data_IF_456647306880
#
_entry.id   IF_456647306880
#
_cell.length_a   1.000
_cell.length_b   1.000
_cell.length_c   1.000
_cell.angle_alpha   90.00
_cell.angle_beta   90.00
_cell.angle_gamma   90.00
#
_symmetry.space_group_name_H-M   'P 1'
#
loop_
_entity.id
_entity.type
_entity.pdbx_description
1 polymer ?
#
# COMPACT_ATOMS: atom_id res chain seq x y z
N UNK A 1 8.58 -22.12 -19.31
CA UNK A 1 8.49 -20.80 -18.55
C UNK A 1 9.30 -19.47 -19.74
N UNK A 2 8.17 -18.64 -19.90
CA UNK A 2 8.37 -17.52 -20.61
C UNK A 2 8.85 -16.43 -20.02
N UNK A 3 9.89 -15.92 -19.50
CA UNK A 3 10.92 -14.81 -18.88
C UNK A 3 11.95 -14.90 -19.68
N UNK A 4 12.14 -13.18 -19.98
CA UNK A 4 13.60 -12.73 -20.58
C UNK A 4 14.04 -11.94 -19.35
N UNK A 5 15.57 -11.97 -19.42
CA UNK A 5 16.85 -11.77 -17.96
C UNK A 5 17.36 -10.97 -18.65
N UNK A 6 17.46 -9.97 -18.04
CA UNK A 6 18.24 -8.77 -18.27
C UNK A 6 20.09 -8.76 -18.65
N UNK A 7 20.34 -8.04 -18.67
CA UNK A 7 21.72 -8.04 -18.41
C UNK A 7 22.28 -7.69 -17.24
N UNK A 8 21.60 -6.92 -16.60
CA UNK A 8 21.51 -5.71 -15.72
C UNK A 8 21.41 -6.59 -13.77
N UNK A 9 22.27 -6.55 -13.22
CA UNK A 9 22.14 -6.80 -12.42
C UNK A 9 21.89 -6.69 -10.91
N UNK A 10 21.16 -7.22 -10.07
CA UNK A 10 20.99 -6.50 -8.83
C UNK A 10 21.90 -6.14 -7.58
N UNK A 11 22.05 -5.52 -6.62
CA UNK A 11 23.20 -6.09 -5.55
C UNK A 11 23.98 -6.49 -5.01
N UNK A 12 22.81 -7.89 -5.89
CA UNK A 12 23.94 -9.71 -4.97
C UNK A 12 24.40 -9.58 -6.19
N UNK A 13 24.13 -9.31 -7.22
CA UNK A 13 24.96 -9.98 -8.29
C UNK A 13 24.18 -11.12 -9.55
N UNK A 14 22.42 -10.68 -8.89
CA UNK A 14 21.72 -11.48 -9.98
C UNK A 14 20.60 -10.94 -10.26
N UNK A 15 20.78 -11.44 -12.16
CA UNK A 15 20.51 -10.59 -13.27
C UNK A 15 18.68 -10.20 -12.60
N UNK A 16 18.12 -9.10 -12.99
CA UNK A 16 16.97 -8.64 -13.35
C UNK A 16 15.95 -9.14 -14.33
N UNK A 17 14.69 -9.65 -14.16
CA UNK A 17 13.82 -9.77 -14.77
C UNK A 17 13.37 -8.73 -15.94
N UNK A 18 12.91 -8.73 -17.37
CA UNK A 18 12.43 -8.39 -17.78
C UNK A 18 10.67 -7.96 -17.92
N UNK A 19 10.39 -6.86 -17.90
CA UNK A 19 9.21 -6.47 -17.21
C UNK A 19 8.13 -7.25 -18.96
N UNK A 20 7.03 -7.67 -18.38
CA UNK A 20 6.41 -7.83 -19.97
C UNK A 20 6.50 -6.89 -21.41
N UNK A 21 6.27 -5.53 -20.91
CA UNK A 21 6.33 -4.66 -21.81
C UNK A 21 7.79 -3.58 -22.03
N UNK A 22 8.91 -4.83 -21.65
CA UNK A 22 10.16 -4.73 -21.74
C UNK A 22 10.94 -3.69 -20.85
N UNK A 23 11.96 -3.95 -20.68
CA UNK A 23 13.16 -2.94 -19.80
C UNK A 23 12.92 -3.83 -18.20
N UNK A 24 13.44 -3.80 -16.90
CA UNK A 24 13.57 -4.07 -15.74
C UNK A 24 12.57 -3.52 -14.72
N UNK A 25 12.25 -2.45 -14.73
CA UNK A 25 11.27 -1.81 -14.16
C UNK A 25 9.44 -2.42 -14.24
N UNK A 26 8.87 -3.14 -13.18
CA UNK A 26 7.36 -3.62 -13.20
C UNK A 26 6.81 -2.33 -12.72
N UNK A 27 6.46 -1.28 -12.14
CA UNK A 27 5.85 -0.32 -12.05
C UNK A 27 7.08 1.05 -10.66
N UNK A 28 6.46 1.36 -10.27
CA UNK A 28 7.14 3.05 -9.26
C UNK A 28 6.52 3.04 -8.17
N UNK A 29 7.30 3.43 -7.06
CA UNK A 29 6.54 3.42 -5.94
C UNK A 29 7.25 5.03 -5.79
N UNK A 30 6.25 6.09 -5.53
CA UNK A 30 5.79 7.49 -6.10
C UNK A 30 6.08 8.10 -4.70
N UNK A 31 6.60 9.65 -4.04
CA UNK A 31 6.71 10.30 -3.24
C UNK A 31 5.21 10.53 -2.27
N UNK A 32 4.02 10.47 -2.83
CA UNK A 32 2.44 10.39 -2.72
C UNK A 32 2.30 9.33 -2.00
N UNK A 33 2.95 8.64 -1.82
CA UNK A 33 3.12 7.06 -1.37
C UNK A 33 3.77 6.59 -0.14
N UNK A 34 4.21 7.96 0.62
CA UNK A 34 5.04 7.95 2.02
C UNK A 34 6.01 7.46 2.62
N UNK A 35 6.64 6.77 1.29
CA UNK A 35 8.14 6.01 0.91
C UNK A 35 9.23 6.62 0.02
N UNK A 36 10.18 6.13 -0.04
CA UNK A 36 11.80 6.85 -0.97
C UNK A 36 11.07 6.39 -1.99
N UNK A 37 10.91 6.99 -3.10
CA UNK A 37 10.54 7.21 -4.21
C UNK A 37 11.19 6.03 -5.41
N UNK A 38 10.82 4.99 -5.96
CA UNK A 38 11.87 4.50 -6.65
C UNK A 38 11.33 3.41 -7.58
N UNK A 39 11.74 3.20 -8.46
CA UNK A 39 10.90 1.64 -9.41
C UNK A 39 11.11 0.62 -8.66
N UNK A 40 10.25 -0.66 -8.82
CA UNK A 40 9.96 -2.01 -8.19
C UNK A 40 10.27 -2.71 -9.93
N UNK A 41 11.16 -3.51 -9.19
CA UNK A 41 12.19 -4.64 -10.25
C UNK A 41 12.13 -6.25 -9.20
N UNK A 42 12.08 -6.84 -10.25
CA UNK A 42 12.13 -8.43 -9.80
C UNK A 42 13.45 -9.04 -10.38
N UNK A 43 14.11 -9.65 -9.62
CA UNK A 43 15.16 -10.23 -9.71
C UNK A 43 15.07 -11.65 -10.00
N UNK A 44 16.06 -12.47 -10.37
CA UNK A 44 15.65 -13.70 -10.68
C UNK A 44 15.76 -14.50 -9.29
N UNK A 45 16.52 -14.35 -7.98
CA UNK A 45 16.42 -14.82 -6.72
C UNK A 45 16.94 -15.88 -6.82
N UNK A 46 16.47 -16.75 -5.73
CA UNK A 46 16.96 -18.04 -5.20
C UNK A 46 15.26 -18.53 -4.68
N UNK A 47 15.39 -19.74 -4.08
CA UNK A 47 14.41 -20.33 -3.12
C UNK A 47 13.59 -19.67 -2.13
N UNK A 48 14.62 -18.80 -1.76
CA UNK A 48 14.39 -17.63 -0.31
C UNK A 48 13.68 -15.87 -1.06
N UNK A 49 13.63 -15.73 -2.30
CA UNK A 49 13.32 -14.36 -3.01
C UNK A 49 13.44 -14.09 -4.23
N UNK A 50 12.49 -13.63 -4.86
CA UNK A 50 12.23 -13.35 -6.14
C UNK A 50 11.73 -14.08 -6.88
N UNK A 51 12.06 -14.36 -8.34
CA UNK A 51 11.14 -14.97 -9.19
C UNK A 51 11.69 -16.55 -9.10
N UNK A 52 12.29 -16.82 -8.78
CA UNK A 52 12.43 -18.29 -8.31
C UNK A 52 11.61 -19.03 -7.11
N UNK A 53 11.48 -18.19 -6.31
CA UNK A 53 10.82 -18.77 -4.74
C UNK A 53 9.51 -18.03 -5.31
N UNK A 54 8.86 -17.16 -5.56
CA UNK A 54 7.65 -16.93 -6.60
C UNK A 54 7.04 -18.30 -7.07
N UNK A 55 7.88 -18.66 -8.17
CA UNK A 55 7.45 -19.57 -9.44
C UNK A 55 7.15 -20.99 -8.04
N UNK A 56 8.20 -21.32 -7.16
CA UNK A 56 8.24 -22.63 -6.54
C UNK A 56 7.41 -22.53 -5.50
N UNK A 57 6.81 -21.36 -4.89
CA UNK A 57 5.83 -21.17 -3.59
C UNK A 57 4.29 -20.85 -3.78
N UNK A 58 4.24 -20.09 -4.89
CA UNK A 58 3.08 -18.94 -5.28
C UNK A 58 2.80 -19.40 -6.77
N UNK A 59 3.22 -20.01 -7.86
CA UNK A 59 3.21 -19.87 -9.24
C UNK A 59 1.89 -20.95 -9.83
N UNK A 60 1.67 -21.99 -8.85
CA UNK A 60 0.35 -22.77 -9.18
C UNK A 60 -0.88 -21.44 -8.74
N UNK A 61 -0.89 -21.50 -7.08
CA UNK A 61 -1.82 -20.08 -7.09
C UNK A 61 -1.73 -18.87 -7.90
N UNK A 62 -0.89 -17.99 -8.23
CA UNK A 62 -1.37 -17.46 -9.50
C UNK A 62 -1.97 -17.89 -10.71
N UNK A 63 -1.50 -18.90 -11.30
CA UNK A 63 -1.91 -19.48 -12.71
C UNK A 63 -3.35 -19.77 -12.25
N UNK A 64 -3.81 -20.53 -11.05
CA UNK A 64 -5.13 -20.92 -10.68
C UNK A 64 -6.15 -19.46 -10.96
N UNK A 65 -6.01 -18.36 -10.59
CA UNK A 65 -6.02 -17.17 -10.51
C UNK A 65 -6.16 -16.17 -11.44
N UNK A 66 -6.27 -17.10 -12.83
CA UNK A 66 -5.72 -16.52 -14.41
C UNK A 66 -4.52 -15.97 -15.29
N UNK A 67 -3.61 -15.71 -13.93
CA UNK A 67 -2.20 -15.03 -14.74
C UNK A 67 -1.86 -16.37 -15.00
N UNK A 68 -1.43 -15.81 -16.63
CA UNK A 68 -0.50 -16.55 -17.27
C UNK A 68 0.91 -17.07 -16.96
N UNK A 69 2.06 -16.22 -16.12
CA UNK A 69 2.83 -16.51 -16.33
C UNK A 69 2.89 -15.32 -14.54
N UNK A 70 4.34 -15.96 -13.24
CA UNK A 70 4.31 -14.93 -12.14
C UNK A 70 4.69 -13.48 -12.88
N UNK A 71 5.58 -13.17 -13.91
CA UNK A 71 6.02 -12.20 -14.42
C UNK A 71 4.91 -11.42 -14.56
N UNK A 72 3.84 -11.99 -15.48
CA UNK A 72 2.45 -11.21 -15.88
C UNK A 72 1.79 -10.79 -14.51
N UNK A 73 1.77 -11.65 -13.44
CA UNK A 73 1.16 -10.99 -12.16
C UNK A 73 2.02 -10.26 -11.43
N UNK A 74 3.41 -10.05 -11.53
CA UNK A 74 3.78 -9.17 -10.50
C UNK A 74 3.96 -7.32 -11.49
N UNK A 75 4.23 -8.45 -12.32
CA UNK A 75 4.02 -6.84 -13.40
C UNK A 75 2.62 -5.94 -13.36
N UNK A 76 0.89 -7.05 -13.31
CA UNK A 76 -0.02 -6.48 -13.24
C UNK A 76 -0.37 -5.59 -11.68
N UNK A 77 -0.12 -6.09 -10.65
CA UNK A 77 0.57 -5.71 -8.89
C UNK A 77 1.14 -4.31 -9.24
N UNK A 78 2.51 -4.25 -9.55
CA UNK A 78 3.11 -3.57 -9.34
C UNK A 78 2.23 -2.01 -9.96
N UNK A 79 1.69 -2.40 -10.95
CA UNK A 79 1.05 -1.21 -12.28
C UNK A 79 -0.60 -0.83 -11.40
N UNK A 80 -0.95 -1.90 -10.15
CA UNK A 80 -2.57 -1.29 -9.99
C UNK A 80 -2.90 -1.96 -8.54
N UNK A 81 -1.83 -1.59 -7.73
CA UNK A 81 -1.66 -1.24 -6.19
C UNK A 81 -2.54 -0.31 -5.44
N UNK A 82 -3.32 -0.37 -5.02
CA UNK A 82 -4.37 0.49 -4.32
C UNK A 82 -3.62 1.03 -2.80
N UNK A 83 -2.76 0.18 -1.88
CA UNK A 83 -2.81 -0.20 -1.01
C UNK A 83 -1.42 -0.25 -0.20
N UNK A 84 -0.63 0.07 0.56
CA UNK A 84 0.51 -0.33 1.09
C UNK A 84 0.57 -0.37 2.07
N UNK A 85 0.76 -1.74 2.92
CA UNK A 85 0.96 -2.04 4.49
C UNK A 85 2.54 -2.62 5.09
N UNK A 86 2.96 -2.04 6.16
CA UNK A 86 3.94 -2.34 6.64
C UNK A 86 4.29 -3.51 6.57
N UNK A 87 4.98 -4.46 5.92
CA UNK A 87 5.25 -5.72 6.23
C UNK A 87 6.15 -6.08 8.09
N UNK A 88 6.33 -7.63 7.55
CA UNK A 88 6.90 -8.18 9.06
C UNK A 88 8.67 -7.21 8.79
N UNK A 89 9.63 -7.24 10.00
CA UNK A 89 10.43 -6.79 9.57
C UNK A 89 11.44 -7.61 9.63
N UNK A 90 12.22 -7.64 8.34
CA UNK A 90 13.05 -8.63 8.13
C UNK A 90 14.38 -8.25 8.92
N UNK A 91 14.48 -8.84 10.40
CA UNK A 91 16.07 -8.72 10.58
C UNK A 91 17.30 -9.25 10.25
N UNK A 92 17.74 -8.65 9.23
CA UNK A 92 19.05 -9.04 8.74
C UNK A 92 20.45 -9.21 10.64
N UNK A 93 20.22 -10.62 10.14
CA UNK A 93 20.65 -11.15 11.31
C UNK A 93 22.53 -10.61 11.70
N UNK A 94 22.82 -9.79 10.59
CA UNK A 94 24.23 -9.30 10.39
C UNK A 94 23.86 -7.64 9.97
N UNK A 95 24.61 -7.24 11.07
CA UNK A 95 25.04 -5.53 11.44
C UNK A 95 23.67 -4.99 11.84
N UNK A 96 23.94 -4.36 12.91
CA UNK A 96 22.70 -3.88 13.93
C UNK A 96 22.55 -2.38 13.30
N UNK A 97 21.25 -1.76 13.48
CA UNK A 97 20.36 -0.57 13.26
C UNK A 97 19.83 -0.34 11.91
N UNK A 98 20.09 -0.93 10.55
CA UNK A 98 19.07 -0.84 9.38
C UNK A 98 18.09 -1.80 9.43
N UNK A 99 17.11 -1.19 10.41
CA UNK A 99 15.98 -2.11 9.81
C UNK A 99 15.51 -1.77 8.67
N UNK A 100 15.46 -3.00 7.08
CA UNK A 100 14.91 -2.77 5.88
C UNK A 100 13.33 -3.53 6.16
N UNK A 101 12.34 -2.34 6.11
CA UNK A 101 10.76 -2.87 6.21
C UNK A 101 10.72 -3.88 5.00
N UNK A 102 10.13 -4.63 5.27
CA UNK A 102 9.47 -5.35 3.91
C UNK A 102 8.06 -4.83 4.02
N UNK A 103 7.85 -4.24 2.70
CA UNK A 103 6.40 -3.51 2.34
C UNK A 103 5.54 -4.57 1.94
N UNK A 104 4.55 -4.55 1.90
CA UNK A 104 3.49 -5.23 1.21
C UNK A 104 2.60 -4.16 0.30
N UNK A 105 2.63 -4.60 -0.75
CA UNK A 105 1.96 -3.84 -1.82
C UNK A 105 0.39 -4.50 -2.61
N UNK A 106 -1.24 -4.16 -1.95
CA UNK A 106 -1.87 -5.33 -2.17
C UNK A 106 -3.09 -4.42 -3.25
N UNK A 107 -3.82 -4.85 -4.16
CA UNK A 107 -4.83 -4.30 -5.10
C UNK A 107 -6.28 -4.85 -4.21
N UNK A 108 -7.42 -4.69 -4.85
CA UNK A 108 -8.51 -4.29 -4.23
C UNK A 108 -9.02 -5.95 -3.83
N UNK A 109 -8.48 -6.93 -5.24
CA UNK A 109 -8.55 -8.32 -4.85
C UNK A 109 -7.68 -9.04 -3.83
N UNK A 110 -6.45 -8.84 -3.13
CA UNK A 110 -5.86 -8.87 -2.79
C UNK A 110 -4.49 -9.47 -3.38
N UNK A 111 -4.01 -9.43 -4.93
CA UNK A 111 -3.30 -9.79 -4.82
C UNK A 111 -1.78 -8.97 -4.53
N UNK A 112 -1.06 -9.41 -3.94
CA UNK A 112 0.04 -9.02 -3.13
C UNK A 112 1.80 -8.73 -3.57
N UNK A 113 2.65 -8.19 -3.34
CA UNK A 113 3.53 -7.85 -3.52
C UNK A 113 4.43 -7.94 -2.62
N UNK A 114 5.35 -8.44 -2.29
CA UNK A 114 5.95 -8.13 -0.53
C UNK A 114 7.07 -7.60 -1.49
N UNK A 115 7.85 -6.14 -1.14
CA UNK A 115 8.74 -5.42 -1.62
C UNK A 115 9.86 -4.63 -0.38
N UNK A 116 10.92 -4.70 -0.90
CA UNK A 116 11.79 -4.30 -0.01
C UNK A 116 12.90 -3.24 -0.75
N UNK A 117 13.19 -2.09 0.09
CA UNK A 117 14.23 -1.05 -0.36
C UNK A 117 15.60 -1.80 -0.68
N UNK A 118 16.15 -1.41 -1.55
CA UNK A 118 17.55 -1.50 -2.03
C UNK A 118 18.35 -1.30 -1.07
N UNK A 119 19.77 -1.61 -1.05
CA UNK A 119 20.81 -1.17 0.40
C UNK A 119 20.92 0.42 0.12
N UNK A 120 21.22 0.93 -1.43
CA UNK A 120 21.78 2.13 -2.30
C UNK A 120 20.25 2.73 -2.14
N UNK A 121 19.33 2.41 -1.91
CA UNK A 121 18.09 3.30 -1.96
C UNK A 121 17.40 3.48 -3.88
N UNK A 122 17.83 2.63 -4.18
CA UNK A 122 17.60 3.11 -5.82
C UNK A 122 16.65 2.19 -6.64
N UNK A 123 15.99 1.25 -6.33
CA UNK A 123 15.12 0.55 -6.21
C UNK A 123 14.08 -0.17 -5.06
N UNK A 124 13.07 -0.99 -5.33
CA UNK A 124 12.07 -1.71 -4.94
C UNK A 124 12.13 -2.46 -5.09
N UNK A 125 13.31 -4.02 -4.67
CA UNK A 125 13.23 -5.30 -5.00
C UNK A 125 11.66 -6.39 -4.62
N UNK A 126 11.09 -6.77 -5.21
CA UNK A 126 10.35 -7.93 -5.09
C UNK A 126 10.69 -9.10 -5.09
N UNK A 127 10.36 -9.44 -3.32
CA UNK A 127 11.05 -10.79 -2.74
C UNK A 127 10.54 -11.92 -2.58
N UNK A 128 8.69 -11.56 -2.84
CA UNK A 128 7.81 -12.62 -2.80
C UNK A 128 6.47 -11.52 -3.40
N UNK A 129 5.41 -12.56 -3.96
CA UNK A 129 4.54 -12.23 -4.62
C UNK A 129 3.23 -13.54 -4.43
N UNK A 130 1.49 -13.18 -4.16
CA UNK A 130 0.84 -14.44 -3.86
C UNK A 130 -0.65 -13.62 -3.81
N UNK A 131 -1.59 -14.53 -3.62
CA UNK A 131 -2.68 -13.95 -3.58
C UNK A 131 -3.36 -14.21 -1.95
N UNK A 132 -3.64 -12.98 -1.10
CA UNK A 132 -3.87 -13.66 0.47
C UNK A 132 -5.07 -13.33 0.84
N UNK A 133 -5.90 -14.30 1.64
CA UNK A 133 -6.82 -14.74 2.25
C UNK A 133 -7.48 -12.76 2.48
N UNK A 134 -8.36 -12.80 2.59
CA UNK A 134 -9.30 -11.26 3.12
C UNK A 134 -9.00 -11.24 4.80
N UNK A 135 -8.25 -12.31 5.07
CA UNK A 135 -8.46 -12.19 6.92
C UNK A 135 -6.64 -11.81 7.39
N UNK A 136 -6.16 -11.64 6.04
CA UNK A 136 -4.32 -11.67 6.04
C UNK A 136 -4.23 -9.98 5.60
N UNK A 137 -3.45 -9.84 6.60
CA UNK A 137 -3.24 -8.09 7.09
C UNK A 137 -4.05 -7.41 7.47
N UNK A 138 -5.13 -7.53 8.17
CA UNK A 138 -5.97 -6.90 8.72
C UNK A 138 -5.65 -5.99 9.59
N UNK A 139 -4.78 -6.36 10.53
CA UNK A 139 -3.74 -6.04 12.04
C UNK A 139 -2.79 -5.31 10.62
N UNK A 140 -1.91 -5.16 10.30
CA UNK A 140 -1.39 -4.35 9.44
C UNK A 140 -1.10 -3.23 9.80
N UNK A 141 0.00 -2.17 10.27
CA UNK A 141 -0.45 -0.55 9.74
C UNK A 141 -0.28 -0.39 8.37
N UNK A 142 -1.28 0.77 8.02
CA UNK A 142 -1.35 0.94 6.69
C UNK A 142 -0.59 2.36 6.78
N UNK A 143 0.26 2.36 5.50
CA UNK A 143 1.31 3.37 5.61
C UNK A 143 0.69 4.41 4.08
N UNK A 144 -0.28 3.65 2.93
CA UNK A 144 -0.87 4.61 2.14
C UNK A 144 -1.71 3.94 1.69
N UNK A 145 -2.92 4.37 1.45
CA UNK A 145 -4.27 3.68 0.25
C UNK A 145 -5.28 4.93 -0.53
N UNK A 146 -4.89 4.43 -1.85
CA UNK A 146 -5.11 5.36 -2.88
C UNK A 146 -7.30 5.45 -2.42
N UNK A 147 -7.51 5.11 -1.21
CA UNK A 147 -8.90 5.74 -0.78
C UNK A 147 -8.94 6.55 -0.04
N UNK A 148 -7.67 7.41 0.75
CA UNK A 148 -7.10 8.10 1.78
C UNK A 148 -7.65 9.39 0.88
N UNK A 149 -6.64 9.60 -0.60
CA UNK A 149 -6.56 10.93 -1.04
C UNK A 149 -7.97 11.17 -1.78
N UNK A 150 -8.88 10.46 -2.18
CA UNK A 150 -9.86 10.52 -2.10
C UNK A 150 -11.11 11.74 -1.46
N UNK A 151 -10.87 11.41 -0.13
CA UNK A 151 -11.16 11.69 0.97
C UNK A 151 -10.65 13.40 1.17
N UNK A 152 -9.53 13.49 1.03
CA UNK A 152 -8.97 14.97 1.42
C UNK A 152 -9.42 16.06 0.34
N UNK A 153 -9.51 15.55 -1.39
CA UNK A 153 -10.04 16.13 -2.29
C UNK A 153 -11.58 16.88 -2.06
N UNK A 154 -12.44 15.90 -1.50
CA UNK A 154 -13.70 16.21 -1.43
C UNK A 154 -14.07 17.01 -0.23
N UNK A 155 -13.22 17.36 1.43
CA UNK A 155 -13.20 18.11 1.90
C UNK A 155 -12.82 19.42 1.89
N UNK A 156 -11.83 19.86 0.53
CA UNK A 156 -11.53 20.98 0.74
C UNK A 156 -12.46 22.02 -0.67
N UNK A 157 -13.67 21.40 -0.87
CA UNK A 157 -14.11 22.22 -1.65
C UNK A 157 -15.31 22.88 -1.35
N UNK A 158 -15.86 22.73 0.19
CA UNK A 158 -16.58 23.44 1.16
C UNK A 158 -16.26 24.59 1.73
N UNK A 159 -15.48 25.58 1.07
CA UNK A 159 -15.89 27.15 2.08
C UNK A 159 -15.47 28.37 0.88
N UNK A 160 -16.79 28.71 0.54
CA UNK A 160 -16.91 29.97 0.29
C UNK A 160 -18.36 30.04 -0.56
N UNK A 161 -19.41 29.98 0.74
CA UNK A 161 -20.00 31.48 0.61
C UNK A 161 -20.18 32.82 1.00
N UNK A 162 -20.16 33.96 0.80
CA UNK A 162 -20.36 35.05 1.80
C UNK A 162 -21.73 35.06 2.26
N UNK A 163 -21.94 34.96 3.42
CA UNK A 163 -23.64 35.77 3.88
C UNK A 163 -23.76 37.23 3.47
N UNK A 164 -24.94 37.72 3.02
CA UNK A 164 -25.28 38.80 2.66
C UNK A 164 -26.39 39.11 3.97
N UNK A 165 -25.70 39.88 4.82
CA UNK A 165 -27.05 40.62 5.91
C UNK A 165 -28.04 41.03 4.46
N UNK A 166 -29.22 40.99 5.44
CA UNK A 166 -30.55 42.10 5.20
C UNK A 166 -30.98 42.00 6.31
N UNK A 167 -31.65 43.27 7.01
CA UNK A 167 -32.01 43.22 7.78
C UNK A 167 -33.70 43.09 8.01
N UNK A 168 -34.13 42.81 9.21
CA UNK A 168 -35.61 43.51 9.50
C UNK A 168 -36.22 43.40 11.09
N UNK A 169 -36.61 44.59 11.43
CA UNK A 169 -36.96 44.76 13.06
C UNK A 169 -38.11 43.55 13.38
N UNK A 170 -38.28 43.19 14.15
CA UNK A 170 -39.59 44.22 15.47
C UNK A 170 -40.21 42.84 15.83
N UNK A 171 -40.32 42.85 17.18
CA UNK A 171 -42.16 42.34 17.65
C UNK A 171 -41.98 40.99 18.80
N UNK A 172 -41.55 41.26 19.73
CA UNK A 172 -42.26 41.66 21.34
C UNK A 172 -42.97 40.59 21.60
N UNK A 173 -42.64 40.24 23.10
CA UNK A 173 -43.45 39.88 24.38
C UNK A 173 -43.50 38.05 23.96
N UNK A 174 -43.14 37.29 25.51
CA UNK A 174 -43.52 37.71 26.81
C UNK A 174 -43.38 36.15 27.35
N UNK A 175 -43.27 36.32 28.86
CA UNK A 175 -43.39 35.83 29.96
C UNK A 175 -43.02 34.27 30.23
N UNK A 176 -42.37 33.65 31.10
CA UNK A 176 -41.73 33.34 32.47
C UNK A 176 -42.71 31.98 32.68
N UNK A 177 -41.98 31.07 33.75
CA UNK A 177 -42.23 30.05 34.33
C UNK A 177 -41.93 28.89 34.34
N UNK A 178 -41.32 28.08 34.70
CA UNK A 178 -40.70 28.11 36.56
C UNK A 178 -40.47 26.99 36.16
N UNK A 179 -39.34 26.01 37.31
CA UNK A 179 -39.47 25.51 37.82
C UNK A 179 -39.03 24.08 38.05
N UNK A 180 -38.13 23.40 38.66
CA UNK A 180 -37.72 22.00 39.30
C UNK A 180 -36.99 21.26 39.25
N UNK A 181 -35.87 20.90 39.25
CA UNK A 181 -35.05 20.19 40.47
C UNK A 181 -35.23 18.72 40.50
N UNK A 182 -33.82 18.37 40.76
CA UNK A 182 -33.23 16.86 41.49
C UNK A 182 -33.86 15.61 41.08
N UNK A 183 -32.97 14.94 41.09
CA UNK A 183 -32.30 14.41 42.17
C UNK A 183 -31.07 13.24 41.50
N UNK A 184 -30.11 12.91 42.16
CA UNK A 184 -29.08 11.85 42.27
C UNK A 184 -29.94 10.27 42.36
N UNK A 185 -29.14 9.43 41.65
CA UNK A 185 -28.68 8.40 42.93
C UNK A 185 -27.33 7.42 42.11
N UNK A 186 -26.35 7.51 42.88
CA UNK A 186 -25.31 6.37 43.14
C UNK A 186 -25.49 5.56 43.45
N UNK A 187 -24.44 4.04 42.99
CA UNK A 187 -24.48 2.68 43.73
C UNK A 187 -24.24 1.59 42.24
N UNK A 188 -23.38 1.48 42.60
CA UNK A 188 -22.15 0.39 42.71
C UNK A 188 -20.87 -0.16 42.06
#
# INVERSE_FOLDING_TARGET
MEYRISKIMDQNGLPFVEAPEGGIDFGHITVEQNLPPAPIRLSIGDRSNGLMHIEIRHGDQIRKAGFKTVVAFVAYVAQNYNSIKKGNTYRNSFEGENQTYLVQLADEHNNTLWVQLSKDDTYWNVNSAGILSKRYGKNKENIWSASELQNEESASSNTSQPATNADKEAGSNGTVSDVSQCKNTTFS
#
